data_IF_461793762684
#
_entry.id   IF_461793762684
#
_cell.length_a   1.000
_cell.length_b   1.000
_cell.length_c   1.000
_cell.angle_alpha   90.00
_cell.angle_beta   90.00
_cell.angle_gamma   90.00
#
_symmetry.space_group_name_H-M   'P 1'
#
loop_
_entity.id
_entity.type
_entity.pdbx_description
1 polymer ?
#
# COMPACT_ATOMS: atom_id res chain seq x y z
N UNK A 1 7.00 18.15 2.89
CA UNK A 1 6.12 19.03 2.22
C UNK A 1 4.73 18.27 2.78
N UNK A 2 3.82 19.43 2.24
CA UNK A 2 2.25 18.71 2.45
C UNK A 2 1.68 17.65 2.30
N UNK A 3 0.83 17.14 2.97
CA UNK A 3 0.06 15.83 3.40
C UNK A 3 -0.69 15.31 1.84
N UNK A 4 -1.33 16.68 1.42
CA UNK A 4 -2.10 16.56 0.21
C UNK A 4 -0.79 16.60 -1.33
N UNK A 5 0.14 17.17 -1.33
CA UNK A 5 1.22 17.00 -2.18
C UNK A 5 1.43 16.01 -1.97
N UNK A 6 1.68 15.18 -1.09
CA UNK A 6 2.34 13.91 -0.95
C UNK A 6 1.61 12.67 -1.50
N UNK A 7 0.39 12.66 -1.11
CA UNK A 7 -0.80 11.95 -1.54
C UNK A 7 -0.96 11.75 -3.51
N UNK A 8 -0.75 13.67 -3.89
CA UNK A 8 -0.61 13.70 -4.92
C UNK A 8 0.13 12.98 -5.95
N UNK A 9 1.34 12.77 -5.29
CA UNK A 9 2.21 11.68 -5.92
C UNK A 9 2.23 10.57 -6.14
N UNK A 10 1.36 9.68 -5.63
CA UNK A 10 1.02 8.38 -5.76
C UNK A 10 -0.09 8.12 -6.52
N UNK A 11 -1.11 9.57 -6.72
CA UNK A 11 -1.97 9.59 -7.58
C UNK A 11 -1.73 9.63 -9.15
N UNK A 12 -0.37 10.82 -8.83
CA UNK A 12 0.10 10.71 -10.29
C UNK A 12 0.98 9.64 -11.05
N UNK A 13 1.51 8.61 -9.76
CA UNK A 13 2.04 7.79 -10.58
C UNK A 13 0.37 6.71 -10.84
N UNK A 14 -0.65 6.57 -11.29
CA UNK A 14 -1.78 6.07 -11.50
C UNK A 14 -1.91 4.83 -10.35
N UNK A 15 -1.91 5.32 -9.08
CA UNK A 15 -1.95 4.27 -7.63
C UNK A 15 -3.53 5.06 -7.50
N UNK A 16 -4.37 4.20 -6.81
CA UNK A 16 -5.63 4.70 -6.14
C UNK A 16 -5.36 5.35 -4.69
N UNK A 17 -5.77 6.24 -4.61
CA UNK A 17 -5.51 6.35 -3.08
C UNK A 17 -6.96 6.56 -2.68
N UNK A 18 -7.88 6.50 -1.53
CA UNK A 18 -8.78 6.35 -1.16
C UNK A 18 -8.71 6.85 0.63
N UNK A 19 -9.01 7.61 0.97
CA UNK A 19 -9.20 8.68 2.36
C UNK A 19 -9.64 7.50 2.98
N UNK A 20 -9.61 6.82 4.09
CA UNK A 20 -9.62 6.13 5.34
C UNK A 20 -10.52 7.14 6.07
N UNK A 21 -11.48 6.51 6.89
CA UNK A 21 -12.00 7.78 7.82
C UNK A 21 -11.42 7.40 9.46
N UNK A 22 -12.36 8.53 9.76
CA UNK A 22 -11.69 8.40 11.60
C UNK A 22 -11.62 7.59 12.51
N UNK A 23 -12.20 6.47 12.03
CA UNK A 23 -12.40 4.91 13.15
C UNK A 23 -11.90 4.00 12.36
N UNK A 24 -11.51 2.89 13.75
CA UNK A 24 -10.42 1.77 12.68
C UNK A 24 -8.86 1.77 13.09
N UNK A 25 -8.21 0.84 12.20
CA UNK A 25 -6.90 0.79 12.67
C UNK A 25 -5.85 1.85 11.55
N UNK A 26 -6.70 2.05 10.38
CA UNK A 26 -5.53 2.90 10.25
C UNK A 26 -6.56 4.36 9.87
N UNK A 27 -7.22 4.34 11.13
CA UNK A 27 -7.78 6.11 11.14
C UNK A 27 -6.95 6.96 10.46
N UNK A 28 -7.87 8.03 9.62
CA UNK A 28 -6.83 9.56 9.18
C UNK A 28 -5.90 9.45 8.47
N UNK A 29 -5.57 8.42 7.99
CA UNK A 29 -5.12 7.41 6.35
C UNK A 29 -5.59 7.66 5.24
N UNK A 30 -4.76 6.93 4.50
CA UNK A 30 -5.43 6.17 3.31
C UNK A 30 -4.88 4.94 2.68
N UNK A 31 -6.08 4.35 1.99
CA UNK A 31 -5.61 3.18 1.76
C UNK A 31 -5.30 3.19 -0.29
N UNK A 32 -4.27 2.70 -0.22
CA UNK A 32 -3.42 2.87 -1.86
C UNK A 32 -3.49 1.36 -2.32
N UNK A 33 -3.68 1.33 -3.53
CA UNK A 33 -4.00 -0.10 -4.50
C UNK A 33 -3.52 0.51 -5.86
N UNK A 34 -2.72 -0.14 -6.93
CA UNK A 34 -2.40 -0.51 -7.82
C UNK A 34 -3.01 -1.10 -9.24
N UNK A 35 -4.44 -0.57 -9.57
CA UNK A 35 -4.89 -0.82 -10.85
C UNK A 35 -4.06 -1.63 -11.90
N UNK A 36 -4.58 -2.51 -12.54
CA UNK A 36 -4.48 -3.53 -13.72
C UNK A 36 -3.88 -2.92 -14.88
N UNK A 37 -4.52 -1.48 -15.03
CA UNK A 37 -4.27 -0.51 -16.10
C UNK A 37 -2.93 0.08 -15.76
N UNK A 38 -2.13 -0.11 -14.44
CA UNK A 38 -0.94 0.38 -14.41
C UNK A 38 0.38 -0.47 -13.87
N UNK A 39 1.08 -0.05 -15.32
CA UNK A 39 2.82 -1.24 -14.73
C UNK A 39 3.30 -0.89 -13.54
N UNK A 40 3.31 -2.01 -13.51
CA UNK A 40 4.30 -2.21 -11.98
C UNK A 40 4.25 -3.83 -11.54
N UNK A 41 5.08 -3.86 -10.52
CA UNK A 41 4.75 -5.11 -9.13
C UNK A 41 3.72 -5.43 -9.33
N UNK A 42 3.43 -7.24 -9.56
CA UNK A 42 2.04 -7.35 -9.63
C UNK A 42 2.13 -8.74 -8.57
N UNK A 43 1.32 -9.58 -8.16
CA UNK A 43 1.64 -10.37 -7.10
C UNK A 43 0.01 -11.07 -7.47
N UNK A 44 0.68 -12.77 -8.16
CA UNK A 44 -0.18 -13.49 -8.89
C UNK A 44 -1.53 -14.12 -7.89
N UNK A 45 -1.47 -14.24 -6.35
CA UNK A 45 -2.30 -14.60 -5.67
C UNK A 45 -3.14 -13.32 -5.08
N UNK A 46 -3.17 -12.75 -5.63
CA UNK A 46 -3.55 -11.09 -5.12
C UNK A 46 -4.80 -10.20 -6.24
N UNK A 47 -5.60 -10.60 -6.55
CA UNK A 47 -6.94 -9.75 -7.30
C UNK A 47 -7.97 -9.55 -6.45
N UNK A 48 -8.36 -8.27 -6.64
CA UNK A 48 -9.17 -7.52 -5.86
C UNK A 48 -10.08 -6.42 -6.71
N UNK A 49 -10.82 -6.05 -6.11
CA UNK A 49 -12.15 -4.64 -6.33
C UNK A 49 -12.03 -3.67 -5.21
N UNK A 50 -11.15 -2.26 -5.91
CA UNK A 50 -11.05 -1.40 -5.15
C UNK A 50 -11.75 -0.56 -4.76
N UNK A 51 -11.97 0.55 -4.21
CA UNK A 51 -12.96 1.76 -4.15
C UNK A 51 -14.66 1.49 -4.59
N UNK A 52 -15.26 2.49 -4.30
CA UNK A 52 -16.52 1.99 -4.86
C UNK A 52 -16.81 2.11 -6.13
N UNK A 53 -15.72 2.37 -6.76
CA UNK A 53 -16.04 1.88 -8.67
C UNK A 53 -15.55 0.68 -8.81
N UNK A 54 -15.12 -0.20 -8.10
CA UNK A 54 -14.45 -1.69 -7.88
C UNK A 54 -13.54 -1.54 -9.18
N UNK A 55 -12.24 -0.81 -8.70
CA UNK A 55 -11.68 -1.42 -10.03
C UNK A 55 -10.52 -2.57 -9.62
N UNK A 56 -10.64 -3.35 -10.95
CA UNK A 56 -9.50 -4.03 -10.57
C UNK A 56 -8.02 -3.97 -10.16
N UNK A 57 -7.54 -4.41 -9.66
CA UNK A 57 -5.92 -4.75 -8.79
C UNK A 57 -5.69 -5.94 -8.89
N UNK A 58 -4.32 -5.89 -8.66
CA UNK A 58 -3.36 -7.08 -8.45
C UNK A 58 -2.16 -7.09 -8.00
N UNK A 59 -2.14 -6.45 -7.07
CA UNK A 59 -1.11 -5.98 -5.99
C UNK A 59 -1.89 -5.36 -5.03
N UNK A 60 -1.05 -6.16 -3.62
CA UNK A 60 -1.58 -5.96 -2.30
C UNK A 60 -2.14 -4.26 -1.98
N UNK A 61 -2.93 -4.15 -1.44
CA UNK A 61 -3.23 -2.37 -0.58
C UNK A 61 -2.37 -2.23 0.52
N UNK A 62 -2.45 -1.01 0.08
CA UNK A 62 -1.40 -0.37 1.47
C UNK A 62 -1.98 0.26 1.70
N UNK A 63 -1.92 0.11 3.00
CA UNK A 63 -2.32 1.13 3.88
C UNK A 63 -1.45 2.18 4.66
N UNK A 64 -1.52 3.57 4.48
CA UNK A 64 -0.81 4.52 5.10
C UNK A 64 -1.59 5.33 5.90
N UNK A 65 -0.97 5.51 7.63
CA UNK A 65 -1.81 6.56 8.26
C UNK A 65 -1.16 6.88 10.06
N UNK A 66 -1.13 8.19 9.79
CA UNK A 66 -1.08 8.94 11.54
C UNK A 66 -0.51 7.48 12.33
N UNK A 67 0.47 7.52 13.10
CA UNK A 67 0.47 6.50 14.78
C UNK A 67 1.66 7.64 15.51
N UNK A 68 1.53 7.71 16.55
CA UNK A 68 2.38 8.32 17.51
C UNK A 68 3.09 9.02 16.59
N UNK A 69 2.92 10.42 16.17
CA UNK A 69 3.65 11.40 15.84
C UNK A 69 4.24 10.87 14.59
N UNK A 70 4.25 9.99 14.03
CA UNK A 70 4.70 9.01 13.20
C UNK A 70 3.52 8.84 11.74
N UNK A 71 4.04 8.74 10.68
CA UNK A 71 3.53 7.71 9.47
C UNK A 71 3.89 6.40 9.61
N UNK A 72 2.85 5.70 9.21
CA UNK A 72 2.88 4.03 9.24
C UNK A 72 2.89 3.72 7.80
N UNK A 73 3.54 3.05 7.22
CA UNK A 73 3.33 1.88 5.52
C UNK A 73 3.01 1.03 6.29
N UNK A 74 1.74 0.26 5.56
CA UNK A 74 1.33 -1.27 6.23
C UNK A 74 1.05 -2.02 5.17
N UNK A 75 1.28 -3.43 4.81
CA UNK A 75 0.77 -4.56 4.04
C UNK A 75 0.39 -5.58 4.96
N UNK A 76 -0.80 -5.79 5.11
CA UNK A 76 -1.60 -6.26 6.21
C UNK A 76 -2.75 -7.19 5.32
N UNK A 77 -2.38 -8.50 5.04
CA UNK A 77 -3.20 -9.31 4.21
C UNK A 77 -3.86 -10.17 4.96
N UNK A 78 -3.09 -10.76 6.15
CA UNK A 78 -3.12 -11.96 7.23
C UNK A 78 -3.80 -11.72 8.08
N UNK A 79 -5.20 -12.20 8.27
CA UNK A 79 -5.74 -12.47 9.36
C UNK A 79 -6.38 -13.98 10.16
N UNK A 80 -5.78 -13.48 11.55
CA UNK A 80 -5.97 -12.52 12.63
C UNK A 80 -4.56 -12.26 12.89
N UNK A 81 -3.44 -12.52 12.34
CA UNK A 81 -2.40 -11.80 12.90
C UNK A 81 -1.32 -12.15 11.34
N UNK A 82 -0.16 -11.19 11.26
CA UNK A 82 1.01 -11.05 10.18
C UNK A 82 1.30 -12.77 9.66
N UNK A 83 1.12 -12.67 8.25
CA UNK A 83 1.12 -13.58 7.50
C UNK A 83 2.55 -13.72 6.19
N UNK A 84 3.18 -14.12 5.61
CA UNK A 84 4.36 -14.04 4.55
C UNK A 84 3.80 -12.31 3.98
N UNK A 85 4.70 -11.60 3.87
CA UNK A 85 4.59 -10.34 2.96
C UNK A 85 3.99 -9.54 4.02
N UNK A 86 3.71 -9.40 4.80
CA UNK A 86 3.22 -8.24 5.57
C UNK A 86 4.30 -8.02 6.51
N UNK A 87 4.16 -6.61 6.64
CA UNK A 87 4.97 -5.65 7.19
C UNK A 87 4.59 -4.36 8.01
N UNK A 88 5.62 -3.54 8.40
CA UNK A 88 4.61 -2.67 9.20
C UNK A 88 6.41 -1.63 9.22
N UNK A 89 6.15 -0.60 8.29
CA UNK A 89 7.71 0.65 8.62
C UNK A 89 6.95 1.73 8.80
N UNK A 90 7.82 2.49 9.84
CA UNK A 90 7.52 4.11 10.37
C UNK A 90 7.85 5.29 9.90
N UNK A 91 7.68 6.15 9.35
CA UNK A 91 8.33 7.35 9.11
C UNK A 91 8.21 8.58 9.71
N UNK A 92 8.66 9.56 9.57
CA UNK A 92 8.49 11.00 10.50
C UNK A 92 7.92 11.77 10.02
N UNK A 93 7.59 11.52 8.60
CA UNK A 93 6.68 12.33 7.68
C UNK A 93 6.24 11.82 6.55
N UNK A 94 4.73 11.79 5.98
CA UNK A 94 3.90 11.64 5.17
C UNK A 94 4.83 11.67 3.46
N UNK A 95 5.59 12.44 3.60
CA UNK A 95 6.91 12.75 1.84
C UNK A 95 7.64 11.35 2.56
N UNK A 96 8.22 10.78 3.38
CA UNK A 96 9.40 10.18 3.60
C UNK A 96 8.50 8.76 3.62
N UNK A 97 7.50 8.41 3.69
CA UNK A 97 6.31 7.13 3.54
C UNK A 97 5.92 7.32 1.84
N UNK A 98 6.42 8.28 1.49
CA UNK A 98 5.64 7.98 -0.16
C UNK A 98 6.72 7.01 -1.12
N UNK A 99 8.01 7.74 -0.81
CA UNK A 99 8.49 6.90 -1.66
C UNK A 99 9.20 5.19 -1.69
N UNK A 100 8.80 4.80 -0.26
CA UNK A 100 9.05 3.53 -0.51
C UNK A 100 7.23 2.93 -0.64
N UNK A 101 6.07 3.93 -0.68
CA UNK A 101 5.03 2.96 -1.81
C UNK A 101 5.45 2.80 -3.03
N UNK A 102 6.11 3.51 -3.51
CA UNK A 102 6.72 3.98 -5.18
C UNK A 102 7.49 2.78 -4.85
N UNK A 103 8.43 2.63 -4.26
CA UNK A 103 9.26 1.08 -4.25
C UNK A 103 8.53 0.06 -4.61
N UNK A 104 7.59 0.16 -3.20
CA UNK A 104 6.70 -1.17 -3.54
C UNK A 104 6.15 -1.56 -4.60
N UNK A 105 5.35 -0.08 -5.25
CA UNK A 105 4.49 -1.11 -6.51
C UNK A 105 5.41 -0.85 -7.97
N UNK A 106 6.54 0.05 -7.84
CA UNK A 106 7.39 0.13 -9.42
C UNK A 106 8.35 -0.03 -9.21
N UNK A 107 9.82 -0.36 -8.02
CA UNK A 107 10.69 -0.83 -7.89
C UNK A 107 11.00 -2.40 -7.82
N UNK A 108 11.88 -2.61 -6.84
CA UNK A 108 12.60 -4.14 -6.70
C UNK A 108 10.99 -4.99 -6.46
N UNK A 109 10.47 -5.77 -6.74
CA UNK A 109 9.76 -6.91 -6.60
C UNK A 109 10.06 -7.40 -5.24
N UNK A 110 10.81 -7.46 -4.96
CA UNK A 110 11.63 -8.47 -3.76
C UNK A 110 10.44 -8.50 -2.39
N UNK A 111 10.41 -7.45 -2.55
CA UNK A 111 9.48 -6.84 -0.99
C UNK A 111 8.07 -7.30 -1.30
N UNK A 112 6.97 -7.19 -2.55
CA UNK A 112 6.07 -7.65 -2.35
C UNK A 112 5.74 -9.18 -2.96
N UNK A 113 6.80 -9.44 -3.64
CA UNK A 113 7.14 -11.50 -3.91
C UNK A 113 8.31 -11.55 -2.79
N UNK A 114 8.20 -11.69 -1.93
CA UNK A 114 9.63 -12.28 -0.73
C UNK A 114 9.92 -13.69 -1.45
N UNK A 115 10.94 -13.95 -1.64
CA UNK A 115 11.21 -15.57 -1.67
C UNK A 115 10.48 -17.05 -1.14
N UNK A 116 10.47 -16.09 0.10
CA UNK A 116 9.29 -17.47 0.92
C UNK A 116 7.61 -17.75 0.51
N UNK A 117 7.03 -16.63 0.12
CA UNK A 117 6.03 -16.84 -1.10
C UNK A 117 5.76 -17.58 -2.35
N UNK A 118 7.67 -17.45 -3.22
CA UNK A 118 7.36 -17.91 -4.29
C UNK A 118 7.75 -19.74 -4.08
N UNK A 119 7.98 -19.92 -2.53
CA UNK A 119 8.58 -21.27 -2.67
C UNK A 119 7.12 -22.44 -2.10
N UNK A 120 5.80 -21.80 -1.95
CA UNK A 120 4.67 -22.35 -1.40
C UNK A 120 3.98 -23.23 -2.95
N UNK A 121 4.52 -23.28 -3.99
CA UNK A 121 3.90 -23.53 -5.19
C UNK A 121 4.31 -25.22 -5.31
#
# INVERSE_FOLDING_TARGET
MSEIQAIQKLEKAGLLVVPVGSVGPFSNGYSVAKPTSVSGNTRDDCECLFGDDEIPCDAPVANIYPKEDKWIFEISEWVPGPGIGDFQDSFESIDDAVSPILDYYFGDPSRMNPPELLEIE
#
